data_IF_166634975415
#
_entry.id   IF_166634975415
#
_cell.length_a   1.000
_cell.length_b   1.000
_cell.length_c   1.000
_cell.angle_alpha   90.00
_cell.angle_beta   90.00
_cell.angle_gamma   90.00
#
_symmetry.space_group_name_H-M   'P 1'
#
loop_
_entity.id
_entity.type
_entity.pdbx_description
1 polymer ?
#
# COMPACT_ATOMS: atom_id res chain seq x y z
N UNK A 1 -14.04 -12.44 2.38
CA UNK A 1 -12.76 -11.43 2.20
C UNK A 1 -13.64 -9.81 2.17
N UNK A 2 -13.19 -8.80 3.20
CA UNK A 2 -13.84 -7.53 3.48
C UNK A 2 -12.33 -6.78 3.13
N UNK A 3 -12.65 -5.52 2.26
CA UNK A 3 -12.03 -4.10 2.29
C UNK A 3 -12.44 -3.45 3.50
N UNK A 4 -11.55 -3.70 4.67
CA UNK A 4 -11.47 -2.49 5.87
C UNK A 4 -11.06 -1.20 5.57
N UNK A 5 -9.88 -0.90 4.65
CA UNK A 5 -9.45 0.44 3.93
C UNK A 5 -8.76 0.07 3.08
N UNK A 6 -8.50 1.83 1.99
CA UNK A 6 -7.55 1.65 0.84
C UNK A 6 -7.09 3.10 0.97
N UNK A 7 -5.92 3.03 0.59
CA UNK A 7 -4.58 4.02 0.99
C UNK A 7 -4.07 4.34 -0.54
N UNK A 8 -3.85 5.57 -0.47
CA UNK A 8 -3.58 6.49 -1.77
C UNK A 8 -2.04 6.29 -2.15
N UNK A 9 -1.28 5.70 -0.87
CA UNK A 9 0.14 5.53 -0.77
C UNK A 9 1.15 5.18 0.13
N UNK A 10 1.93 4.31 -0.26
CA UNK A 10 2.63 3.37 0.88
C UNK A 10 2.76 4.17 2.34
N UNK A 11 2.98 5.63 2.21
CA UNK A 11 3.50 6.56 3.33
C UNK A 11 1.98 6.87 4.08
N UNK A 12 0.75 6.68 3.59
CA UNK A 12 -0.64 6.77 3.92
C UNK A 12 -0.39 6.17 5.05
N UNK A 13 0.10 4.51 4.77
CA UNK A 13 -0.07 3.16 5.49
C UNK A 13 0.28 3.64 7.03
N UNK A 14 1.83 3.84 7.10
CA UNK A 14 2.44 4.43 8.36
C UNK A 14 2.26 5.11 9.01
N UNK A 15 1.52 6.55 8.64
CA UNK A 15 0.70 7.97 8.65
C UNK A 15 -0.56 7.53 9.36
N UNK A 16 -1.33 7.01 9.04
CA UNK A 16 -2.73 6.50 9.52
C UNK A 16 -2.91 4.97 10.39
N UNK A 17 -1.40 4.82 10.80
CA UNK A 17 -1.80 3.57 11.88
C UNK A 17 -2.63 3.71 13.07
N UNK A 18 -3.05 4.82 13.76
CA UNK A 18 -4.19 4.92 14.41
C UNK A 18 -5.26 4.76 13.65
N UNK A 19 -5.31 5.02 12.39
CA UNK A 19 -7.16 4.21 11.97
C UNK A 19 -6.89 3.13 11.33
N UNK A 20 -6.08 2.53 11.03
CA UNK A 20 -5.58 0.89 11.16
C UNK A 20 -6.47 0.17 11.94
N UNK A 21 -6.28 0.27 13.18
CA UNK A 21 -6.51 0.28 14.43
C UNK A 21 -7.72 0.40 14.92
N UNK A 22 -8.63 1.77 14.79
CA UNK A 22 -9.69 1.81 14.61
C UNK A 22 -10.31 1.07 13.67
N UNK A 23 -10.37 0.80 12.36
CA UNK A 23 -10.50 0.29 11.15
C UNK A 23 -10.79 -1.41 11.89
N UNK A 24 -9.66 -2.25 12.53
CA UNK A 24 -9.60 -3.41 12.92
C UNK A 24 -10.96 -3.70 14.19
N UNK A 25 -10.73 -2.61 14.72
CA UNK A 25 -11.72 -2.42 16.07
C UNK A 25 -13.19 -2.96 15.50
N UNK A 26 -13.30 -1.89 14.73
CA UNK A 26 -14.43 -1.64 13.62
C UNK A 26 -14.97 -3.31 13.02
N UNK A 27 -13.82 -3.63 12.89
CA UNK A 27 -14.00 -5.03 12.13
C UNK A 27 -14.12 -5.85 13.47
N UNK A 28 -14.22 -6.03 14.26
CA UNK A 28 -13.94 -6.85 15.15
C UNK A 28 -13.20 -8.24 15.46
N UNK A 29 -11.78 -7.59 14.92
CA UNK A 29 -10.26 -8.27 14.78
C UNK A 29 -9.67 -8.48 16.41
N UNK A 30 -9.65 -10.00 16.35
CA UNK A 30 -9.07 -10.32 18.14
C UNK A 30 -7.69 -9.14 18.25
N UNK A 31 -7.49 -9.05 18.96
CA UNK A 31 -6.98 -7.91 20.03
C UNK A 31 -5.51 -8.78 19.74
N UNK A 32 -5.28 -9.94 19.53
CA UNK A 32 -3.77 -10.66 19.19
C UNK A 32 -3.44 -10.69 18.20
N UNK A 33 -4.55 -10.74 17.03
CA UNK A 33 -4.46 -10.45 15.67
C UNK A 33 -4.02 -9.30 15.43
N UNK A 34 -4.78 -8.51 15.48
CA UNK A 34 -4.85 -6.83 15.30
C UNK A 34 -3.25 -6.40 15.86
N UNK A 35 -2.94 -7.22 17.18
CA UNK A 35 -1.15 -6.77 17.21
C UNK A 35 -0.18 -7.47 17.02
N UNK A 36 -0.44 -9.07 16.72
CA UNK A 36 -0.01 -9.01 15.63
C UNK A 36 0.86 -8.73 14.35
N UNK A 37 -0.70 -8.33 13.81
CA UNK A 37 -0.49 -7.49 12.54
C UNK A 37 0.12 -6.05 12.68
N UNK A 38 -0.11 -5.51 13.31
CA UNK A 38 0.23 -3.93 13.95
C UNK A 38 2.31 -4.29 13.90
N UNK A 39 2.54 -4.82 14.50
CA UNK A 39 3.89 -5.84 14.71
C UNK A 39 4.70 -5.95 13.52
N UNK A 40 3.83 -6.80 12.70
CA UNK A 40 4.52 -7.29 11.91
C UNK A 40 4.24 -6.17 10.40
N UNK A 41 3.42 -5.29 10.39
CA UNK A 41 3.04 -4.05 9.46
C UNK A 41 4.65 -3.20 9.90
N UNK A 42 4.90 -2.98 11.04
CA UNK A 42 5.91 -2.11 10.92
C UNK A 42 7.93 -3.04 11.02
N UNK A 43 7.73 -4.47 10.99
CA UNK A 43 8.66 -4.84 10.63
C UNK A 43 8.81 -5.16 9.21
N UNK A 44 8.08 -5.47 8.59
CA UNK A 44 7.67 -5.23 7.26
C UNK A 44 7.71 -4.48 6.30
N UNK A 45 8.13 -3.32 7.06
CA UNK A 45 8.21 -1.95 6.42
C UNK A 45 8.88 -1.55 4.87
N UNK A 46 10.14 -1.94 5.24
CA UNK A 46 11.19 -2.09 3.95
C UNK A 46 10.12 -2.98 3.00
N UNK A 47 9.76 -4.14 3.15
CA UNK A 47 9.52 -5.02 1.91
C UNK A 47 7.89 -4.35 1.06
N UNK A 48 7.48 -3.95 2.39
CA UNK A 48 6.10 -3.12 1.43
C UNK A 48 6.49 -1.99 0.97
N UNK A 49 7.08 -1.35 1.18
CA UNK A 49 8.40 -0.18 0.53
C UNK A 49 8.82 -0.53 -1.05
N UNK A 50 9.09 -1.49 -0.90
CA UNK A 50 9.83 -2.07 -1.86
C UNK A 50 9.35 -2.78 -3.10
N UNK A 51 8.12 -3.60 -2.65
CA UNK A 51 6.97 -3.93 -3.59
C UNK A 51 6.01 -3.01 -3.84
N UNK A 52 5.69 -1.65 -3.08
CA UNK A 52 5.47 -0.88 -4.04
C UNK A 52 5.82 0.01 -4.95
N UNK A 53 7.23 0.25 -5.01
CA UNK A 53 7.90 0.88 -5.52
C UNK A 53 8.10 -0.38 -6.73
N UNK A 54 8.38 -1.50 -6.87
CA UNK A 54 8.05 -2.59 -7.86
C UNK A 54 6.78 -2.22 -8.55
N UNK A 55 5.47 -2.06 -7.69
CA UNK A 55 3.84 -2.31 -8.79
C UNK A 55 3.94 -0.50 -9.69
N UNK A 56 4.76 0.45 -8.65
CA UNK A 56 5.21 1.50 -9.69
C UNK A 56 5.79 1.47 -10.67
N UNK A 57 6.99 1.07 -10.81
CA UNK A 57 7.73 1.02 -11.69
C UNK A 57 7.14 -0.56 -12.69
N UNK A 58 6.65 -0.79 -12.75
CA UNK A 58 6.02 -1.90 -13.54
C UNK A 58 4.82 -1.23 -14.13
N UNK A 59 3.99 -0.23 -13.76
CA UNK A 59 3.16 0.74 -14.34
C UNK A 59 3.29 0.82 -16.03
N UNK A 60 1.97 0.15 -16.55
CA UNK A 60 2.30 0.13 -18.37
C UNK A 60 2.31 1.93 -18.45
N UNK A 61 2.11 2.70 -18.25
CA UNK A 61 1.89 3.76 -18.90
C UNK A 61 2.85 4.41 -18.44
N UNK A 62 4.07 4.19 -17.22
CA UNK A 62 4.90 4.81 -17.09
C UNK A 62 5.57 4.67 -17.65
N UNK A 63 6.15 2.95 -18.00
CA UNK A 63 6.88 2.19 -18.94
C UNK A 63 6.81 2.80 -20.44
N UNK A 64 5.74 3.06 -20.79
CA UNK A 64 5.12 3.82 -22.56
C UNK A 64 5.54 5.15 -22.32
N UNK A 65 6.08 5.68 -21.49
CA UNK A 65 5.99 7.04 -21.34
C UNK A 65 7.63 7.29 -21.95
N UNK A 66 7.55 8.02 -22.81
CA UNK A 66 8.72 8.21 -23.32
C UNK A 66 8.80 9.97 -22.63
N UNK A 67 9.59 10.27 -22.27
CA UNK A 67 9.87 11.98 -21.61
C UNK A 67 10.46 12.47 -23.14
N UNK A 68 9.10 13.25 -23.85
CA UNK A 68 9.71 14.06 -24.91
C UNK A 68 11.08 15.47 -24.37
N UNK A 69 11.70 15.13 -25.22
CA UNK A 69 12.76 16.14 -24.67
C UNK A 69 12.52 17.34 -24.70
N UNK A 70 11.76 18.13 -24.30
CA UNK A 70 11.88 19.45 -23.73
C UNK A 70 11.85 20.03 -22.30
N UNK A 71 13.32 20.77 -22.32
CA UNK A 71 13.76 21.29 -21.57
C UNK A 71 12.62 21.82 -20.02
N UNK A 72 12.80 20.40 -18.99
CA UNK A 72 12.11 20.56 -17.92
C UNK A 72 11.81 19.15 -17.28
N UNK A 73 12.71 18.71 -16.46
CA UNK A 73 12.13 16.88 -15.78
C UNK A 73 11.22 17.11 -15.18
N UNK A 74 10.00 17.83 -15.14
CA UNK A 74 9.00 17.94 -14.10
C UNK A 74 7.76 17.54 -14.92
N UNK A 75 8.46 16.54 -16.18
CA UNK A 75 7.19 16.14 -17.00
C UNK A 75 7.19 14.50 -16.33
N UNK A 76 8.30 13.80 -15.78
CA UNK A 76 8.91 12.49 -15.61
C UNK A 76 8.34 12.16 -13.49
N UNK A 77 8.36 13.71 -13.07
CA UNK A 77 7.89 13.05 -11.77
C UNK A 77 6.44 13.55 -11.69
N UNK A 78 5.69 14.03 -12.56
CA UNK A 78 4.55 13.54 -12.45
C UNK A 78 3.78 12.41 -12.42
N UNK A 79 4.58 11.85 -13.81
CA UNK A 79 3.84 10.41 -14.27
C UNK A 79 3.93 9.61 -13.32
N UNK A 80 5.72 9.77 -12.57
CA UNK A 80 5.90 8.62 -11.38
C UNK A 80 4.31 9.01 -9.99
N UNK A 81 3.70 10.19 -9.50
CA UNK A 81 3.54 10.45 -8.82
C UNK A 81 1.46 10.37 -9.30
N UNK A 82 1.35 9.56 -10.18
CA UNK A 82 0.42 9.42 -11.14
C UNK A 82 0.28 7.92 -11.36
N UNK A 83 1.76 7.15 -11.15
CA UNK A 83 1.94 5.81 -11.34
C UNK A 83 1.66 5.26 -9.83
N UNK A 84 2.28 6.04 -8.86
CA UNK A 84 2.26 6.01 -7.14
C UNK A 84 0.53 5.64 -6.93
N UNK A 85 -0.35 6.66 -7.73
CA UNK A 85 -1.33 6.83 -7.12
C UNK A 85 -2.55 5.57 -7.42
N UNK A 86 -1.99 5.15 -8.56
CA UNK A 86 -2.56 4.26 -9.61
C UNK A 86 -2.59 2.55 -8.58
N UNK A 87 -1.49 2.86 -7.73
CA UNK A 87 -1.25 1.53 -6.98
C UNK A 87 -2.22 1.43 -6.16
N UNK A 88 -2.88 0.13 -6.15
CA UNK A 88 -3.92 -0.50 -4.92
C UNK A 88 -3.27 -0.80 -3.86
N UNK A 89 -3.37 -0.18 -2.65
CA UNK A 89 -3.39 -0.48 -1.10
C UNK A 89 -4.25 -0.71 -0.16
N UNK A 90 -4.10 -1.88 -0.15
CA UNK A 90 -5.62 -2.31 1.06
C UNK A 90 -5.49 -2.69 2.46
N UNK A 91 -6.04 -2.45 2.83
CA UNK A 91 -5.72 -2.93 4.32
C UNK A 91 -7.19 -4.62 4.02
N UNK A 92 -7.29 -5.86 4.50
CA UNK A 92 -7.99 -6.65 4.47
C UNK A 92 -8.48 -7.31 5.02
N UNK A 93 -9.75 -7.87 5.29
CA UNK A 93 -9.95 -8.78 7.10
C UNK A 93 -10.57 -10.31 5.63
N UNK A 94 -10.07 -11.21 5.71
CA UNK A 94 -10.46 -12.64 5.52
C UNK A 94 -10.16 -13.51 6.26
N UNK A 95 -11.18 -14.24 6.59
CA UNK A 95 -10.93 -15.99 7.87
C UNK A 95 -10.40 -15.54 8.43
N UNK A 96 -10.86 -14.52 9.25
CA UNK A 96 -10.01 -14.07 10.78
C UNK A 96 -8.93 -13.40 10.67
N UNK A 97 -7.98 -13.29 9.62
CA UNK A 97 -6.67 -12.91 9.26
C UNK A 97 -6.93 -11.35 8.86
N UNK A 98 -5.82 -10.28 9.05
CA UNK A 98 -6.17 -9.10 8.38
C UNK A 98 -4.54 -9.19 7.89
N UNK A 99 -4.79 -8.41 6.27
CA UNK A 99 -3.45 -8.35 5.50
C UNK A 99 -3.60 -7.30 4.72
N UNK A 100 -2.10 -6.70 4.48
CA UNK A 100 -1.91 -5.25 4.00
C UNK A 100 -1.56 -6.27 2.69
N UNK A 101 -2.17 -5.39 1.75
CA UNK A 101 -1.77 -5.87 0.35
C UNK A 101 -1.30 -4.71 -0.62
N UNK A 102 -0.49 -5.27 -1.55
CA UNK A 102 -0.16 -4.15 -2.56
C UNK A 102 -0.47 -4.40 -3.66
N UNK A 103 -0.52 -3.73 -4.59
CA UNK A 103 -1.34 -3.97 -6.29
C UNK A 103 -2.12 -6.18 -6.07
N UNK A 104 -1.35 -6.58 -6.14
CA UNK A 104 -2.55 -8.48 -6.19
C UNK A 104 -1.78 -8.94 -5.01
N UNK A 105 -0.34 -8.48 -4.55
CA UNK A 105 0.31 -8.98 -3.08
C UNK A 105 0.14 -8.83 -1.82
N UNK A 106 0.13 -10.22 -0.95
CA UNK A 106 0.03 -9.88 0.25
C UNK A 106 1.49 -9.81 1.03
N UNK A 107 1.83 -8.29 1.02
CA UNK A 107 3.10 -7.90 1.67
C UNK A 107 2.80 -8.04 3.25
N UNK A 108 1.98 -7.92 3.99
CA UNK A 108 1.87 -8.01 5.43
C UNK A 108 1.03 -8.65 5.89
N UNK A 109 0.81 -10.23 6.17
CA UNK A 109 -0.50 -10.84 6.98
C UNK A 109 -0.32 -10.94 8.81
N UNK A 110 -1.53 -11.09 9.48
CA UNK A 110 -1.54 -11.57 10.75
C UNK A 110 -1.36 -13.23 10.75
#
# INVERSE_FOLDING_TARGET
MAILMKFKGIAQVYKDKSKIEGALKKAKVDESNSTAFMKELVSKRSRAEDKFLEEVNNDSKLKKFEAKFTHSDGGYGKELKAAAERVVIQLVYDSGKVSLKIGRDVVVAS
#
